data_IF_306432545324
#
_entry.id   IF_306432545324
#
_cell.length_a   1.000
_cell.length_b   1.000
_cell.length_c   1.000
_cell.angle_alpha   90.00
_cell.angle_beta   90.00
_cell.angle_gamma   90.00
#
_symmetry.space_group_name_H-M   'P 1'
#
loop_
_entity.id
_entity.type
_entity.pdbx_description
1 polymer ?
#
# COMPACT_ATOMS: atom_id res chain seq x y z
N UNK A 1 -16.32 -7.53 6.79
CA UNK A 1 -15.97 -8.45 5.27
C UNK A 1 -14.45 -8.56 5.24
N UNK A 2 -14.21 -9.91 5.41
CA UNK A 2 -12.59 -9.85 4.83
C UNK A 2 -12.28 -9.85 3.89
N UNK A 3 -11.12 -8.77 3.35
CA UNK A 3 -10.77 -9.08 1.71
C UNK A 3 -9.77 -9.98 1.11
N UNK A 4 -10.56 -10.18 -0.03
CA UNK A 4 -10.32 -11.32 -1.01
C UNK A 4 -8.93 -11.22 -1.47
N UNK A 5 -7.94 -11.87 -1.87
CA UNK A 5 -6.89 -11.51 -2.44
C UNK A 5 -7.06 -10.89 -4.05
N UNK A 6 -7.67 -11.13 -4.62
CA UNK A 6 -8.48 -10.11 -5.94
C UNK A 6 -9.06 -8.78 -5.74
N UNK A 7 -9.25 -8.58 -4.15
CA UNK A 7 -9.94 -6.78 -3.79
C UNK A 7 -8.68 -6.73 -3.59
N UNK A 8 -7.72 -7.04 -3.34
CA UNK A 8 -6.34 -6.39 -2.43
C UNK A 8 -5.59 -6.40 -3.39
N UNK A 9 -5.33 -6.85 -4.42
CA UNK A 9 -4.75 -6.78 -5.70
C UNK A 9 -4.95 -5.56 -6.20
N UNK A 10 -6.57 -5.68 -6.65
CA UNK A 10 -7.26 -4.19 -6.94
C UNK A 10 -6.66 -3.01 -6.64
N UNK A 11 -6.69 -3.12 -5.17
CA UNK A 11 -6.65 -2.05 -4.09
C UNK A 11 -4.95 -1.84 -4.73
N UNK A 12 -4.17 -2.67 -4.96
CA UNK A 12 -2.42 -2.18 -4.93
C UNK A 12 -2.41 -1.65 -6.61
N UNK A 13 -3.32 -2.36 -7.31
CA UNK A 13 -3.28 -2.15 -8.81
C UNK A 13 -3.84 -0.01 -9.11
N UNK A 14 -4.68 0.53 -7.78
CA UNK A 14 -5.01 1.77 -8.09
C UNK A 14 -4.17 2.65 -7.46
N UNK A 15 -3.55 1.96 -5.92
CA UNK A 15 -2.42 2.47 -5.22
C UNK A 15 -1.41 2.92 -6.42
N UNK A 16 -0.67 1.85 -6.96
CA UNK A 16 0.67 2.60 -7.80
C UNK A 16 0.05 3.13 -9.00
N UNK A 17 -1.26 3.05 -9.50
CA UNK A 17 -1.26 3.87 -10.59
C UNK A 17 -1.49 5.61 -9.78
N UNK A 18 -2.22 6.01 -8.82
CA UNK A 18 -1.71 7.03 -8.01
C UNK A 18 -0.70 7.31 -7.34
N UNK A 19 0.33 6.36 -7.44
CA UNK A 19 1.94 6.97 -6.87
C UNK A 19 2.88 7.32 -8.14
N UNK A 20 2.05 6.60 -9.48
CA UNK A 20 3.00 6.67 -11.06
C UNK A 20 2.81 8.27 -11.23
N UNK A 21 0.61 8.72 -10.76
CA UNK A 21 0.27 9.98 -11.43
C UNK A 21 1.49 11.26 -10.30
N UNK A 22 1.26 10.41 -8.93
CA UNK A 22 1.64 11.88 -8.20
C UNK A 22 3.38 11.98 -8.23
N UNK A 23 3.90 10.64 -8.73
CA UNK A 23 5.37 11.15 -9.11
C UNK A 23 5.64 12.00 -10.56
N UNK A 24 4.79 11.84 -11.84
CA UNK A 24 4.39 12.57 -12.75
C UNK A 24 4.40 13.83 -12.23
N UNK A 25 3.80 13.74 -11.19
CA UNK A 25 2.96 15.71 -11.22
C UNK A 25 4.40 16.64 -10.48
N UNK A 26 5.34 15.25 -10.03
CA UNK A 26 6.30 15.86 -8.92
C UNK A 26 7.50 16.44 -10.05
N UNK A 27 7.15 16.04 -11.23
CA UNK A 27 8.47 16.23 -12.05
C UNK A 27 7.91 17.70 -12.85
N UNK A 28 6.53 17.63 -13.09
CA UNK A 28 5.74 18.65 -13.94
C UNK A 28 5.70 19.98 -13.24
N UNK A 29 5.45 19.76 -11.96
CA UNK A 29 4.78 20.96 -11.05
C UNK A 29 5.84 21.89 -10.39
N UNK A 30 6.76 22.18 -10.85
CA UNK A 30 8.79 22.87 -9.82
C UNK A 30 8.36 24.13 -9.40
N UNK A 31 7.14 24.94 -9.45
CA UNK A 31 6.48 25.95 -9.21
C UNK A 31 5.82 26.14 -8.47
N UNK A 32 5.16 25.75 -7.70
CA UNK A 32 4.45 25.82 -6.53
C UNK A 32 4.07 24.67 -5.75
N UNK A 33 5.39 25.25 -4.72
CA UNK A 33 6.03 24.28 -3.54
C UNK A 33 4.84 24.03 -2.66
N UNK A 34 3.40 24.60 -2.31
CA UNK A 34 2.42 24.27 -1.58
C UNK A 34 2.16 22.44 -2.32
N UNK A 35 1.81 23.27 -3.50
CA UNK A 35 1.25 21.33 -4.26
C UNK A 35 2.26 20.54 -4.25
N UNK A 36 4.03 20.81 -4.27
CA UNK A 36 4.28 20.01 -4.41
C UNK A 36 4.45 19.07 -2.75
N UNK A 37 4.29 19.94 -1.73
CA UNK A 37 4.32 19.37 -0.77
C UNK A 37 3.66 18.52 -0.38
N UNK A 38 1.86 18.65 -0.78
CA UNK A 38 0.88 17.65 -0.19
C UNK A 38 0.91 16.55 -1.02
N UNK A 39 1.64 16.96 -2.79
CA UNK A 39 1.78 15.41 -3.22
C UNK A 39 3.05 15.08 -2.65
N UNK A 40 3.64 15.27 -2.11
CA UNK A 40 4.77 14.50 -0.92
C UNK A 40 4.00 13.75 0.07
N UNK A 41 3.40 14.27 0.79
CA UNK A 41 2.70 13.53 1.85
C UNK A 41 1.59 12.53 1.42
N UNK A 42 0.81 12.85 0.07
CA UNK A 42 -0.20 11.53 -0.29
C UNK A 42 0.89 10.45 -1.07
N UNK A 43 1.97 10.84 -1.60
CA UNK A 43 2.82 10.03 -1.96
C UNK A 43 3.52 9.07 -1.03
N UNK A 44 3.81 9.44 0.21
CA UNK A 44 3.94 9.15 1.30
C UNK A 44 3.03 8.17 2.12
N UNK A 45 2.08 8.51 1.94
CA UNK A 45 0.42 7.82 2.75
C UNK A 45 0.55 6.57 1.74
N UNK A 46 0.52 6.99 0.51
CA UNK A 46 -0.03 6.06 -0.65
C UNK A 46 1.27 4.71 -0.43
N UNK A 47 2.55 4.98 -0.03
CA UNK A 47 3.56 3.93 0.02
C UNK A 47 2.92 3.55 1.23
N UNK A 48 2.75 3.67 2.41
CA UNK A 48 2.15 2.89 3.45
C UNK A 48 1.25 1.88 3.45
N UNK A 49 0.15 2.36 2.00
CA UNK A 49 -0.67 1.50 2.24
C UNK A 49 -0.47 0.38 0.93
N UNK A 50 0.17 0.67 0.40
CA UNK A 50 0.93 -0.46 -0.56
C UNK A 50 1.50 -1.28 0.21
N UNK A 51 2.79 -1.01 1.26
CA UNK A 51 3.59 -1.14 2.00
C UNK A 51 2.37 -2.49 2.68
N UNK A 52 1.46 -1.85 3.44
CA UNK A 52 -0.01 -2.65 4.58
C UNK A 52 -0.64 -3.61 3.65
N UNK A 53 -0.88 -3.94 2.30
CA UNK A 53 -1.58 -4.36 1.16
C UNK A 53 -0.55 -5.82 0.76
N UNK A 54 0.39 -5.74 0.59
CA UNK A 54 1.32 -6.73 0.32
C UNK A 54 1.41 -7.16 1.86
N UNK A 55 2.01 -6.61 2.70
CA UNK A 55 1.93 -7.61 4.03
C UNK A 55 0.22 -8.18 4.11
N UNK A 56 -0.45 -7.69 4.14
CA UNK A 56 -1.70 -8.91 3.97
C UNK A 56 -1.92 -9.86 3.22
N UNK A 57 -1.28 -9.56 2.03
CA UNK A 57 -0.86 -10.92 0.86
C UNK A 57 -0.39 -11.90 1.72
N UNK A 58 0.57 -11.15 2.08
CA UNK A 58 1.84 -12.33 2.60
C UNK A 58 1.14 -12.97 4.14
N UNK A 59 0.28 -12.58 4.95
CA UNK A 59 -0.42 -13.37 5.80
C UNK A 59 -1.63 -13.99 5.32
N UNK A 60 -2.04 -13.91 4.23
CA UNK A 60 -3.01 -14.20 3.94
C UNK A 60 -2.60 -16.23 3.19
N UNK A 61 -1.52 -15.62 2.32
CA UNK A 61 -0.70 -16.91 1.73
C UNK A 61 0.16 -17.53 2.82
N UNK A 62 0.63 -17.29 4.08
CA UNK A 62 0.89 -17.93 4.58
C UNK A 62 -0.02 -18.79 5.81
N UNK A 63 -1.03 -18.20 5.96
CA UNK A 63 -2.10 -18.54 6.37
C UNK A 63 -2.85 -20.19 5.63
N UNK A 64 -2.98 -19.74 4.35
CA UNK A 64 -3.08 -20.88 3.49
C UNK A 64 -2.45 -21.90 3.69
N UNK A 65 -0.95 -21.62 3.72
CA UNK A 65 0.22 -22.24 3.37
C UNK A 65 -0.17 -23.65 4.61
N UNK A 66 -0.47 -22.91 6.01
CA UNK A 66 -0.43 -24.01 7.20
C UNK A 66 -2.07 -24.35 7.61
N UNK A 67 -2.79 -24.06 6.16
CA UNK A 67 -4.21 -25.10 6.35
C UNK A 67 -5.13 -24.43 7.34
N UNK A 68 -4.73 -22.64 7.57
CA UNK A 68 -6.04 -21.98 8.23
C UNK A 68 -6.28 -21.02 7.35
N UNK A 69 -7.36 -20.34 8.09
CA UNK A 69 -8.10 -19.22 7.04
C UNK A 69 -7.57 -18.07 6.73
N UNK A 70 -7.36 -18.01 5.58
CA UNK A 70 -6.50 -16.40 4.84
C UNK A 70 -7.45 -15.23 5.16
N UNK A 71 -8.61 -15.36 5.67
CA UNK A 71 -9.54 -14.48 6.16
C UNK A 71 -9.24 -14.18 7.52
N UNK A 72 -8.67 -14.60 8.11
CA UNK A 72 -8.14 -14.43 9.56
C UNK A 72 -6.46 -14.07 10.03
N UNK A 73 -6.56 -12.97 8.29
CA UNK A 73 -4.76 -12.29 8.22
C UNK A 73 -5.87 -10.51 8.68
N UNK A 74 -5.38 -9.89 8.73
CA UNK A 74 -5.15 -8.55 9.71
C UNK A 74 -4.14 -7.47 9.66
N UNK A 75 -5.27 -6.41 8.55
CA UNK A 75 -3.67 -5.10 8.26
C UNK A 75 -3.05 -4.80 9.88
N UNK A 76 -1.91 -4.96 9.47
CA UNK A 76 -1.28 -4.18 10.70
C UNK A 76 -0.67 -2.85 10.49
N UNK A 77 -0.08 -2.22 11.39
CA UNK A 77 0.12 -0.40 11.39
C UNK A 77 1.37 -0.60 10.96
N UNK A 78 1.42 0.37 10.09
CA UNK A 78 2.49 0.92 9.50
C UNK A 78 4.12 0.52 9.89
N UNK A 79 4.25 0.68 11.40
CA UNK A 79 5.73 0.64 12.14
C UNK A 79 6.11 -1.02 12.03
N UNK A 80 4.94 -1.61 12.36
CA UNK A 80 5.06 -3.10 11.92
C UNK A 80 5.48 -3.67 10.91
N UNK A 81 4.79 -3.09 9.90
CA UNK A 81 5.26 -3.22 8.33
C UNK A 81 6.37 -3.31 8.13
N UNK A 82 6.94 -1.89 8.37
CA UNK A 82 8.25 -1.08 7.93
C UNK A 82 9.26 -1.94 8.69
N UNK A 83 8.75 -2.37 9.99
CA UNK A 83 10.05 -2.78 10.34
C UNK A 83 10.26 -4.30 9.55
N UNK A 84 9.61 -4.56 9.29
CA UNK A 84 9.41 -6.29 8.55
C UNK A 84 9.82 -6.07 6.76
N UNK A 85 9.85 -5.08 6.79
CA UNK A 85 10.49 -4.38 5.10
C UNK A 85 12.19 -4.23 5.40
N UNK A 86 12.34 -3.93 6.63
CA UNK A 86 13.85 -3.49 6.55
C UNK A 86 14.72 -4.48 6.58
#
# INVERSE_FOLDING_TARGET
MAMSDESIAARIERLVAEEHALLGREESDRTDEGSLDSDRERLDAVKVELDRCWDLLRQRRALRDAGSDPDDAQVRDANTVERYLQ
#
